data_IF_252619877950
#
_entry.id   IF_252619877950
#
_cell.length_a   1.000
_cell.length_b   1.000
_cell.length_c   1.000
_cell.angle_alpha   90.00
_cell.angle_beta   90.00
_cell.angle_gamma   90.00
#
_symmetry.space_group_name_H-M   'P 1'
#
loop_
_entity.id
_entity.type
_entity.pdbx_description
1 polymer ?
#
# COMPACT_ATOMS: atom_id res chain seq x y z
N UNK A 1 -3.82 -16.36 20.40
CA UNK A 1 -2.56 -15.44 20.00
C UNK A 1 -2.27 -14.93 18.95
N UNK A 2 -1.89 -14.24 18.09
CA UNK A 2 -1.81 -14.08 16.84
C UNK A 2 -0.08 -14.28 16.52
N UNK A 3 0.28 -14.93 15.81
CA UNK A 3 1.59 -14.98 15.67
C UNK A 3 1.59 -14.13 13.98
N UNK A 4 2.10 -13.06 14.47
CA UNK A 4 2.34 -11.70 13.32
C UNK A 4 4.29 -12.27 12.86
N UNK A 5 4.47 -12.71 11.89
CA UNK A 5 5.62 -12.29 11.16
C UNK A 5 5.63 -11.21 10.13
N UNK A 6 7.47 -10.93 9.58
CA UNK A 6 7.91 -9.94 9.15
C UNK A 6 7.36 -10.66 7.37
N UNK A 7 7.10 -9.44 6.37
CA UNK A 7 7.23 -9.84 5.07
C UNK A 7 8.27 -10.04 4.50
N UNK A 8 8.22 -11.01 3.73
CA UNK A 8 9.19 -11.59 2.73
C UNK A 8 8.79 -12.26 1.33
N UNK A 9 9.63 -12.15 -0.01
CA UNK A 9 9.38 -12.48 -0.96
C UNK A 9 8.73 -13.64 -1.24
N UNK A 10 9.01 -14.96 -0.58
CA UNK A 10 8.09 -15.86 -0.55
C UNK A 10 6.98 -15.96 -0.25
N UNK A 11 6.37 -14.78 0.50
CA UNK A 11 4.98 -14.54 0.87
C UNK A 11 4.28 -14.16 -0.18
N UNK A 12 4.53 -13.56 -1.44
CA UNK A 12 4.18 -13.21 -2.51
C UNK A 12 2.86 -13.71 -2.89
N UNK A 13 3.24 -14.88 -2.66
CA UNK A 13 2.05 -16.20 -3.78
C UNK A 13 0.65 -15.86 -2.29
N UNK A 14 0.92 -16.11 -1.07
CA UNK A 14 0.28 -16.14 -0.18
C UNK A 14 -0.59 -15.02 0.14
N UNK A 15 0.27 -14.18 0.49
CA UNK A 15 0.21 -12.56 0.74
C UNK A 15 -1.04 -12.31 -0.82
N UNK A 16 -0.53 -12.51 -2.22
CA UNK A 16 -1.71 -12.06 -3.69
C UNK A 16 -3.04 -13.09 -3.27
N UNK A 17 -2.72 -14.08 -2.95
CA UNK A 17 -4.29 -15.05 -3.13
C UNK A 17 -5.35 -14.39 -2.33
N UNK A 18 -4.69 -13.19 -1.15
CA UNK A 18 -6.16 -12.42 -0.26
C UNK A 18 -6.35 -11.47 -0.53
N UNK A 19 -5.18 -10.96 -1.24
CA UNK A 19 -5.24 -9.08 -1.62
C UNK A 19 -5.46 -9.16 -3.79
N UNK A 20 -5.41 -10.18 -4.31
CA UNK A 20 -5.80 -9.84 -5.85
C UNK A 20 -6.92 -9.95 -6.16
N UNK A 21 -7.72 -10.86 -5.15
CA UNK A 21 -9.33 -10.96 -5.04
C UNK A 21 -10.52 -10.33 -4.21
N UNK A 22 -9.56 -9.63 -3.77
CA UNK A 22 -10.45 -8.34 -2.58
C UNK A 22 -10.91 -7.09 -3.16
N UNK A 23 -12.23 -6.98 -3.12
CA UNK A 23 -13.10 -5.84 -3.60
C UNK A 23 -12.88 -4.59 -3.52
N UNK A 24 -11.84 -4.55 -2.25
CA UNK A 24 -11.12 -3.37 -1.96
C UNK A 24 -9.82 -2.90 -2.62
N UNK A 25 -10.21 -1.59 -2.64
CA UNK A 25 -9.17 -0.90 -4.11
C UNK A 25 -8.00 0.03 -3.31
N UNK A 26 -7.69 -0.32 -2.81
CA UNK A 26 -6.35 0.66 -1.87
C UNK A 26 -5.04 -0.26 -2.58
N UNK A 27 -3.85 1.20 -2.96
CA UNK A 27 -2.52 0.44 -3.25
C UNK A 27 -1.76 0.04 -2.77
N UNK A 28 -2.15 0.32 -1.15
CA UNK A 28 -1.45 -0.40 -0.46
C UNK A 28 -1.42 -2.09 -0.12
N UNK A 29 -2.31 -2.39 -0.35
CA UNK A 29 -2.66 -3.99 -0.38
C UNK A 29 -1.78 -4.62 -1.60
N UNK A 30 -1.36 -3.96 -2.44
CA UNK A 30 -0.33 -4.77 -3.84
C UNK A 30 1.00 -5.07 -2.85
N UNK A 31 1.05 -6.48 -2.98
CA UNK A 31 2.65 -7.03 -2.50
C UNK A 31 3.83 -6.14 -2.89
N UNK A 32 3.68 -5.63 -3.80
CA UNK A 32 4.95 -4.83 -4.25
C UNK A 32 4.99 -3.66 -2.86
N UNK A 33 4.10 -2.91 -3.32
CA UNK A 33 4.16 -1.65 -1.81
C UNK A 33 3.63 -2.42 -0.17
N UNK A 34 3.49 -3.41 -0.24
CA UNK A 34 3.84 -4.18 1.24
C UNK A 34 5.35 -4.82 1.61
N UNK A 35 5.68 -5.16 0.50
CA UNK A 35 7.32 -5.45 0.79
C UNK A 35 8.37 -4.70 0.75
N UNK A 36 8.26 -3.53 0.12
CA UNK A 36 9.02 -2.50 -0.09
C UNK A 36 9.13 -1.79 0.61
N UNK A 37 7.92 -1.00 1.30
CA UNK A 37 7.98 -0.32 2.33
C UNK A 37 7.78 -1.24 4.16
N UNK A 38 8.29 -2.41 3.89
CA UNK A 38 7.74 -3.01 5.06
C UNK A 38 8.85 -1.94 6.28
N UNK A 39 10.21 -1.76 5.92
CA UNK A 39 11.44 -1.49 6.72
C UNK A 39 10.91 0.11 7.50
N UNK A 40 10.20 0.75 6.33
CA UNK A 40 9.17 1.85 7.21
C UNK A 40 8.46 1.64 8.27
N UNK A 41 7.73 0.99 7.81
CA UNK A 41 6.32 0.98 8.79
C UNK A 41 6.44 -0.17 9.75
N UNK A 42 7.74 -1.25 9.65
CA UNK A 42 7.27 -2.71 10.43
C UNK A 42 6.31 -3.75 9.90
N UNK A 43 5.80 -3.42 8.89
CA UNK A 43 5.21 -4.37 8.53
C UNK A 43 5.08 -5.49 8.81
N UNK A 44 4.35 -6.06 9.28
CA UNK A 44 4.11 -7.32 9.75
C UNK A 44 2.60 -8.32 8.81
N UNK A 45 2.83 -9.41 8.62
CA UNK A 45 1.22 -10.20 8.76
C UNK A 45 1.47 -11.19 8.98
N UNK A 46 0.00 -11.85 9.56
CA UNK A 46 -1.06 -13.50 10.09
C UNK A 46 -1.71 -13.69 9.08
N UNK A 47 -2.01 -14.79 9.24
CA UNK A 47 -3.04 -15.47 8.58
C UNK A 47 -3.88 -16.18 9.95
N UNK A 48 -5.00 -16.15 10.23
CA UNK A 48 -6.17 -16.66 10.94
C UNK A 48 -7.81 -16.43 10.99
N UNK A 49 -8.44 -17.49 10.81
CA UNK A 49 -9.80 -17.93 11.11
C UNK A 49 -10.08 -17.20 8.77
N UNK A 50 -9.16 -17.47 8.03
CA UNK A 50 -9.50 -17.61 6.39
C UNK A 50 -8.94 -16.14 6.32
N UNK A 51 -8.39 -15.35 7.33
CA UNK A 51 -8.06 -13.41 6.87
C UNK A 51 -6.39 -13.40 6.98
N UNK A 52 -6.06 -12.63 6.20
CA UNK A 52 -5.01 -12.31 6.21
C UNK A 52 -5.20 -10.68 7.04
N UNK A 53 -4.10 -10.66 7.89
CA UNK A 53 -4.09 -9.56 8.94
C UNK A 53 -2.68 -8.89 8.89
N UNK A 54 -3.03 -7.53 8.33
CA UNK A 54 -1.72 -6.82 8.22
C UNK A 54 -1.52 -5.85 9.47
N UNK A 55 -0.27 -5.85 10.11
CA UNK A 55 0.18 -4.71 11.42
C UNK A 55 1.25 -4.20 10.59
N UNK A 56 0.69 -2.34 11.15
CA UNK A 56 1.93 -1.93 11.24
C UNK A 56 2.16 -0.28 12.00
N UNK A 57 3.18 0.12 11.56
CA UNK A 57 3.24 1.44 12.68
C UNK A 57 3.18 2.50 11.45
N UNK A 58 2.17 3.97 12.02
CA UNK A 58 2.14 4.94 11.05
C UNK A 58 2.19 6.18 11.47
N UNK A 59 3.25 7.00 12.06
CA UNK A 59 3.45 7.98 12.55
C UNK A 59 3.49 7.77 13.87
N UNK A 60 4.52 6.30 14.78
CA UNK A 60 4.65 5.66 16.25
C UNK A 60 3.47 5.53 16.43
N UNK A 61 1.98 5.22 16.04
CA UNK A 61 0.85 4.57 16.07
C UNK A 61 0.83 3.13 15.94
N UNK A 62 0.56 2.28 16.68
CA UNK A 62 0.20 0.99 16.13
C UNK A 62 -0.99 0.76 15.54
N UNK A 63 -1.10 0.44 14.25
CA UNK A 63 -2.10 0.20 13.31
C UNK A 63 -2.81 -0.72 12.71
N UNK A 64 -3.82 -1.50 12.02
CA UNK A 64 -4.07 -2.53 11.36
C UNK A 64 -4.53 -2.45 10.74
N UNK A 65 -4.65 -3.32 8.99
CA UNK A 65 -5.71 -3.05 8.00
C UNK A 65 -7.12 -4.01 8.56
N UNK A 66 -8.05 -3.12 7.99
CA UNK A 66 -9.29 -4.24 7.96
C UNK A 66 -8.97 -5.72 7.19
N UNK A 67 -9.02 -6.81 8.53
CA UNK A 67 -8.71 -7.99 7.63
C UNK A 67 -9.10 -8.17 6.28
N UNK A 68 -8.44 -8.94 5.32
CA UNK A 68 -9.21 -9.59 3.84
C UNK A 68 -9.16 -10.76 3.83
N UNK A 69 -10.34 -10.95 3.61
CA UNK A 69 -10.45 -12.80 3.63
C UNK A 69 -12.11 -13.29 4.11
N UNK A 70 -12.46 -14.68 4.19
CA UNK A 70 -13.63 -14.78 5.02
C UNK A 70 -13.64 -15.53 5.80
N UNK A 71 -14.28 -15.41 6.81
CA UNK A 71 -14.54 -16.45 7.77
C UNK A 71 -15.39 -15.49 9.51
N UNK A 72 -15.17 -16.01 10.18
CA UNK A 72 -15.55 -15.15 11.41
C UNK A 72 -14.76 -13.60 11.69
N UNK A 73 -15.64 -12.79 11.08
CA UNK A 73 -14.30 -11.26 11.42
C UNK A 73 -14.65 -10.63 13.13
N UNK A 74 -15.87 -11.37 13.48
CA UNK A 74 -15.61 -10.73 14.96
C UNK A 74 -14.64 -11.08 15.51
N UNK A 75 -14.85 -12.93 15.94
CA UNK A 75 -13.25 -13.39 16.34
C UNK A 75 -12.25 -12.45 16.20
N UNK A 76 -12.03 -12.23 14.61
CA UNK A 76 -10.99 -12.18 14.43
C UNK A 76 -11.04 -10.77 14.63
N UNK A 77 -11.70 -9.38 14.84
CA UNK A 77 -11.49 -8.21 15.30
C UNK A 77 -11.26 -8.23 16.83
N UNK A 78 -12.15 -8.92 17.23
CA UNK A 78 -11.54 -9.49 19.05
C UNK A 78 -10.17 -9.69 19.43
N UNK A 79 -9.35 -10.36 18.51
CA UNK A 79 -8.01 -11.18 18.69
C UNK A 79 -6.99 -9.88 18.01
N UNK A 80 -7.49 -8.98 17.28
CA UNK A 80 -6.65 -8.08 17.21
C UNK A 80 -6.59 -6.60 18.55
N UNK A 81 -7.46 -6.66 18.84
CA UNK A 81 -7.99 -5.80 20.27
C UNK A 81 -7.33 -6.39 21.31
N UNK A 82 -7.32 -7.89 21.18
CA UNK A 82 -5.98 -8.18 22.21
C UNK A 82 -4.51 -7.82 22.01
N UNK A 83 -4.37 -8.02 20.79
CA UNK A 83 -3.13 -7.77 20.24
C UNK A 83 -2.56 -6.68 20.33
N UNK A 84 -3.36 -5.48 19.82
CA UNK A 84 -2.79 -3.94 20.21
C UNK A 84 -2.85 -3.99 22.08
N UNK A 85 -3.94 -4.79 22.71
CA UNK A 85 -3.37 -4.46 24.34
C UNK A 85 -1.82 -4.81 25.08
N UNK A 86 -1.79 -5.84 24.42
CA UNK A 86 -1.02 -7.14 24.43
C UNK A 86 0.70 -5.73 23.81
N UNK A 87 0.66 -5.33 23.04
CA UNK A 87 1.50 -4.37 22.26
C UNK A 87 1.34 -2.85 23.81
N UNK A 88 0.45 -2.51 24.41
CA UNK A 88 0.25 -1.74 25.29
C UNK A 88 -0.46 0.03 24.42
N UNK A 89 -0.79 -0.36 23.20
CA UNK A 89 -1.41 0.21 22.04
C UNK A 89 -3.09 0.68 22.03
N UNK A 90 -3.70 1.17 21.77
CA UNK A 90 -5.34 1.44 20.92
C UNK A 90 -5.57 0.77 20.24
N UNK A 91 -6.51 0.08 20.32
CA UNK A 91 -6.57 -0.89 18.85
C UNK A 91 -7.10 0.26 17.44
N UNK A 92 -6.74 0.67 16.60
CA UNK A 92 -6.98 1.46 15.29
C UNK A 92 -6.69 0.73 14.28
N UNK A 93 -7.58 0.64 13.31
CA UNK A 93 -8.19 0.46 12.15
C UNK A 93 -7.57 1.54 11.03
N UNK A 94 -6.42 1.48 9.92
CA UNK A 94 -6.29 2.22 8.93
C UNK A 94 -7.01 2.02 7.51
N UNK A 95 -6.74 3.06 6.88
CA UNK A 95 -7.51 2.51 5.37
C UNK A 95 -8.98 2.03 5.35
N UNK A 96 -9.58 2.80 6.23
CA UNK A 96 -11.08 2.21 5.90
C UNK A 96 -11.96 3.10 5.15
N UNK A 97 -12.93 2.17 3.97
CA UNK A 97 -13.50 3.23 3.64
C UNK A 97 -15.12 3.16 3.94
N UNK A 98 -16.09 4.13 3.33
CA UNK A 98 -17.48 4.09 3.73
C UNK A 98 -18.20 2.69 3.53
N UNK A 99 -17.95 2.06 2.55
CA UNK A 99 -18.27 0.31 2.37
C UNK A 99 -18.14 0.01 3.94
N UNK A 100 -16.51 -0.30 4.88
CA UNK A 100 -16.17 -1.02 5.66
C UNK A 100 -16.77 -0.41 6.95
N UNK A 101 -16.97 1.32 6.84
CA UNK A 101 -17.65 1.47 8.06
C UNK A 101 -18.53 0.97 8.11
N UNK A 102 -19.62 0.64 7.19
CA UNK A 102 -21.04 0.04 7.27
C UNK A 102 -20.77 -1.72 7.73
N UNK A 103 -19.77 -2.02 6.95
CA UNK A 103 -19.70 -3.47 7.83
C UNK A 103 -19.34 -3.84 9.25
N UNK A 104 -18.42 -3.02 9.76
CA UNK A 104 -18.01 -2.52 11.16
C UNK A 104 -19.09 -2.06 11.85
N UNK A 105 -19.81 -1.31 11.30
CA UNK A 105 -21.10 -1.13 12.35
C UNK A 105 -22.04 -2.17 12.27
N UNK A 106 -22.23 -3.34 11.45
CA UNK A 106 -23.22 -4.52 11.48
C UNK A 106 -22.60 -5.40 12.43
N UNK A 107 -21.28 -5.55 12.62
CA UNK A 107 -20.48 -6.76 13.02
C UNK A 107 -20.62 -6.23 14.88
N UNK A 108 -20.36 -5.19 14.69
CA UNK A 108 -19.78 -4.37 16.49
C UNK A 108 -20.40 -3.05 16.36
N UNK A 109 -21.88 -2.92 16.83
CA UNK A 109 -22.58 -1.54 16.76
C UNK A 109 -22.18 -1.02 17.93
N UNK A 110 -21.48 0.52 17.71
CA UNK A 110 -21.14 1.33 18.52
C UNK A 110 -20.10 1.06 19.36
N UNK A 111 -18.79 0.55 18.20
CA UNK A 111 -17.87 0.04 18.80
C UNK A 111 -16.57 0.59 18.25
N UNK A 112 -17.01 1.56 17.44
CA UNK A 112 -16.08 2.46 16.77
C UNK A 112 -16.38 3.55 16.71
N UNK A 113 -15.14 4.54 16.33
CA UNK A 113 -15.39 5.75 15.94
C UNK A 113 -14.52 5.69 15.03
N UNK A 114 -15.10 6.80 13.83
CA UNK A 114 -14.91 6.86 12.50
C UNK A 114 -14.36 8.50 12.35
N UNK A 115 -12.86 8.49 11.83
CA UNK A 115 -12.60 9.84 11.23
C UNK A 115 -12.01 9.87 10.01
N UNK A 116 -12.52 10.89 9.03
CA UNK A 116 -12.62 10.94 7.62
C UNK A 116 -11.40 11.69 7.79
N UNK A 117 -10.02 11.65 7.11
CA UNK A 117 -9.23 12.26 6.29
C UNK A 117 -8.94 11.90 4.97
N UNK A 118 -8.73 12.92 4.46
CA UNK A 118 -8.80 13.60 2.93
C UNK A 118 -7.18 12.86 1.91
N UNK A 119 -6.18 13.19 2.86
CA UNK A 119 -5.16 12.62 2.50
C UNK A 119 -4.65 11.54 2.13
N UNK A 120 -5.06 10.45 2.96
CA UNK A 120 -5.35 9.03 2.64
C UNK A 120 -5.72 8.77 1.34
N UNK A 121 -6.41 9.37 0.72
CA UNK A 121 -7.20 9.12 -0.33
C UNK A 121 -6.51 8.68 -1.51
N UNK A 122 -7.05 7.70 -2.50
CA UNK A 122 -6.28 7.27 -3.32
C UNK A 122 -7.35 7.70 -4.54
N UNK A 123 -6.43 7.84 -5.83
CA UNK A 123 -6.73 8.13 -6.83
C UNK A 123 -7.23 6.89 -7.74
N UNK A 124 -8.29 6.52 -7.99
CA UNK A 124 -8.98 5.79 -8.69
C UNK A 124 -9.17 5.73 -10.27
N UNK A 125 -8.50 4.99 -10.89
CA UNK A 125 -8.90 5.80 -12.76
C UNK A 125 -9.38 4.18 -13.94
N UNK A 126 -10.39 4.26 -14.67
CA UNK A 126 -10.55 3.04 -15.08
C UNK A 126 -9.36 3.16 -16.13
N UNK A 127 -8.90 1.57 -16.07
CA UNK A 127 -7.49 1.10 -16.95
C UNK A 127 -8.02 1.87 -18.40
N UNK A 128 -8.80 1.61 -19.02
CA UNK A 128 -9.95 2.17 -20.47
C UNK A 128 -9.13 3.48 -20.55
N UNK A 129 -9.72 4.58 -19.83
CA UNK A 129 -9.71 5.92 -19.70
C UNK A 129 -8.02 6.50 -19.09
N UNK A 130 -7.34 5.74 -18.87
CA UNK A 130 -5.61 5.66 -18.94
C UNK A 130 -4.87 5.71 -19.81
N UNK A 131 -5.41 4.14 -20.35
CA UNK A 131 -4.58 3.87 -21.69
C UNK A 131 -5.16 5.08 -22.89
N UNK A 132 -6.30 4.87 -23.32
CA UNK A 132 -6.73 6.04 -24.33
C UNK A 132 -6.55 7.88 -23.66
N UNK A 133 -6.91 7.99 -22.66
CA UNK A 133 -6.75 9.23 -21.99
C UNK A 133 -7.96 10.21 -23.06
N UNK A 134 -8.95 9.56 -23.28
CA UNK A 134 -10.14 10.28 -24.04
C UNK A 134 -10.99 11.80 -23.17
N UNK A 135 -11.32 12.12 -23.66
CA UNK A 135 -12.51 13.21 -22.85
C UNK A 135 -11.92 14.47 -22.96
N UNK A 136 -12.32 15.75 -21.99
CA UNK A 136 -12.12 16.87 -21.56
C UNK A 136 -11.26 16.63 -20.54
N UNK A 137 -11.72 16.20 -19.56
CA UNK A 137 -10.83 15.71 -18.82
C UNK A 137 -9.60 15.44 -18.14
N UNK A 138 -9.29 14.61 -19.53
CA UNK A 138 -7.68 14.06 -19.72
C UNK A 138 -6.74 15.04 -20.50
N UNK A 139 -7.22 16.20 -20.99
CA UNK A 139 -6.44 17.13 -21.80
C UNK A 139 -5.37 17.45 -21.17
N UNK A 140 -5.17 17.54 -19.90
CA UNK A 140 -3.92 18.05 -19.50
C UNK A 140 -3.34 16.73 -19.47
N UNK A 141 -3.14 16.02 -19.19
CA UNK A 141 -2.23 14.50 -18.81
C UNK A 141 -2.12 14.04 -20.35
N UNK A 142 -3.17 14.09 -21.68
CA UNK A 142 -2.44 14.50 -22.88
C UNK A 142 -1.15 15.16 -23.50
N UNK A 143 -1.76 16.19 -22.78
CA UNK A 143 -0.94 17.15 -23.47
C UNK A 143 0.66 17.04 -22.69
N UNK A 144 0.83 16.33 -21.46
CA UNK A 144 2.29 16.32 -20.86
C UNK A 144 2.72 15.03 -21.52
N UNK A 145 1.67 13.85 -21.99
CA UNK A 145 2.02 13.17 -22.78
C UNK A 145 2.77 13.14 -24.00
N UNK A 146 1.51 14.18 -24.89
CA UNK A 146 1.90 14.55 -26.15
C UNK A 146 3.50 15.22 -26.40
N UNK A 147 4.13 15.95 -25.33
CA UNK A 147 4.65 17.26 -25.11
C UNK A 147 6.35 16.33 -25.29
N UNK A 148 6.34 15.29 -23.98
CA UNK A 148 7.25 14.11 -23.86
C UNK A 148 7.55 13.93 -25.14
N UNK A 149 6.31 13.14 -26.16
CA UNK A 149 6.68 12.56 -27.50
C UNK A 149 7.40 13.96 -28.54
N UNK A 150 7.19 14.13 -28.14
CA UNK A 150 7.72 15.30 -29.24
C UNK A 150 9.06 15.69 -28.84
N UNK A 151 9.37 16.05 -27.53
CA UNK A 151 10.86 16.56 -27.17
C UNK A 151 12.01 15.02 -26.73
N UNK A 152 11.41 14.40 -26.50
CA UNK A 152 12.30 13.44 -26.60
C UNK A 152 12.38 12.01 -27.31
N UNK A 153 13.43 11.29 -28.06
CA UNK A 153 13.68 10.39 -28.48
C UNK A 153 13.58 9.11 -27.47
N UNK A 154 12.42 8.41 -27.78
CA UNK A 154 12.68 7.74 -26.13
C UNK A 154 12.52 6.15 -26.53
N UNK A 155 12.39 4.88 -25.85
CA UNK A 155 12.50 3.56 -25.99
C UNK A 155 11.92 3.54 -24.89
N UNK A 156 10.64 2.42 -25.15
CA UNK A 156 9.76 1.87 -23.98
C UNK A 156 9.75 0.33 -23.83
N UNK A 157 10.65 0.35 -22.77
CA UNK A 157 11.11 -1.76 -22.62
C UNK A 157 10.80 -2.16 -20.94
N UNK A 158 10.68 -3.35 -21.09
CA UNK A 158 10.25 -4.10 -19.48
C UNK A 158 11.87 -3.62 -18.57
N UNK A 159 11.70 -3.53 -17.68
CA UNK A 159 12.70 -3.88 -16.37
C UNK A 159 13.07 -5.38 -16.49
N UNK A 160 14.36 -5.38 -17.11
CA UNK A 160 15.02 -7.00 -17.18
C UNK A 160 16.32 -6.89 -16.05
N UNK A 161 16.69 -7.90 -15.33
CA UNK A 161 17.37 -8.02 -14.43
C UNK A 161 18.94 -7.35 -15.24
N UNK A 162 19.08 -7.60 -16.37
CA UNK A 162 20.68 -6.50 -16.33
C UNK A 162 20.10 -5.32 -17.02
N UNK A 163 19.29 -4.67 -16.73
CA UNK A 163 18.65 -2.79 -16.86
C UNK A 163 18.33 -2.75 -15.20
N UNK A 164 18.45 -3.53 -14.35
CA UNK A 164 18.29 -2.71 -13.13
C UNK A 164 19.14 -1.86 -12.47
N UNK A 165 20.84 -2.00 -12.92
CA UNK A 165 21.55 -1.02 -12.43
C UNK A 165 21.26 0.21 -13.52
N UNK A 166 20.70 0.53 -14.55
CA UNK A 166 20.53 1.56 -15.07
C UNK A 166 19.26 2.22 -14.37
N UNK A 167 18.55 1.79 -13.75
CA UNK A 167 17.43 2.36 -12.56
C UNK A 167 18.02 2.75 -11.74
N UNK A 168 18.93 1.97 -11.14
CA UNK A 168 19.63 2.44 -9.62
C UNK A 168 20.37 3.94 -9.96
N UNK A 169 21.58 3.34 -11.02
CA UNK A 169 22.25 4.72 -11.49
C UNK A 169 21.21 6.38 -11.71
N UNK A 170 20.36 5.54 -12.11
CA UNK A 170 19.57 7.18 -12.70
C UNK A 170 18.54 7.85 -11.32
N UNK A 171 18.31 6.49 -10.63
CA UNK A 171 17.94 7.44 -9.43
C UNK A 171 18.60 8.05 -8.05
N UNK A 172 20.05 7.58 -8.58
CA UNK A 172 21.10 8.09 -7.65
C UNK A 172 21.50 9.40 -8.55
N UNK A 173 21.68 9.75 -9.81
CA UNK A 173 21.33 11.16 -10.10
C UNK A 173 20.09 11.92 -9.93
N UNK A 174 19.23 11.27 -9.51
CA UNK A 174 18.24 12.21 -9.18
C UNK A 174 18.20 12.62 -7.91
N UNK A 175 18.69 11.49 -7.44
CA UNK A 175 18.51 11.66 -5.80
C UNK A 175 19.59 13.02 -5.34
N UNK A 176 20.83 12.60 -6.04
CA UNK A 176 21.70 14.25 -6.24
C UNK A 176 21.45 15.31 -6.43
N UNK A 177 20.54 15.34 -7.70
CA UNK A 177 20.43 16.48 -8.09
C UNK A 177 18.93 17.20 -6.59
N UNK A 178 18.54 16.62 -5.95
CA UNK A 178 17.30 16.80 -5.35
C UNK A 178 18.06 17.06 -3.85
N UNK A 179 19.03 16.74 -3.87
CA UNK A 179 19.71 16.43 -2.01
C UNK A 179 18.68 15.53 -1.22
N UNK A 180 18.64 14.65 -1.70
CA UNK A 180 17.71 13.52 -1.17
C UNK A 180 18.30 13.18 0.41
N UNK A 181 19.77 13.25 0.65
CA UNK A 181 20.40 13.58 2.00
C UNK A 181 19.90 14.08 2.98
N UNK A 182 19.62 15.20 2.66
CA UNK A 182 19.10 15.98 3.35
C UNK A 182 17.28 16.27 3.68
N UNK A 183 16.66 14.97 3.01
CA UNK A 183 15.14 14.37 3.49
C UNK A 183 14.95 13.33 3.69
N UNK A 184 14.60 13.43 4.42
CA UNK A 184 14.17 11.62 5.26
C UNK A 184 13.03 10.90 4.46
N UNK A 185 12.48 11.68 3.66
CA UNK A 185 10.93 11.11 2.95
C UNK A 185 11.83 10.63 1.73
N UNK A 186 12.37 11.56 1.01
CA UNK A 186 13.65 10.99 -0.33
C UNK A 186 14.29 9.76 0.22
N UNK A 187 15.20 9.99 0.95
CA UNK A 187 15.81 8.55 1.29
C UNK A 187 15.18 7.31 1.46
N UNK A 188 13.93 7.59 1.90
CA UNK A 188 13.07 6.16 1.83
C UNK A 188 12.40 5.86 0.61
N UNK A 189 12.31 6.25 0.14
CA UNK A 189 11.92 6.19 -1.28
C UNK A 189 12.63 5.45 -2.21
N UNK A 190 13.70 6.16 -1.86
CA UNK A 190 15.29 5.39 -2.71
C UNK A 190 15.22 3.95 -2.00
N UNK A 191 15.16 3.31 -1.13
CA UNK A 191 14.74 1.94 -0.10
C UNK A 191 14.36 1.61 -0.58
N UNK A 192 12.84 2.08 -0.73
CA UNK A 192 11.83 1.52 -1.12
C UNK A 192 12.27 0.94 -2.49
N UNK A 193 12.86 1.61 -3.44
CA UNK A 193 13.23 1.24 -4.40
C UNK A 193 14.05 0.13 -5.37
N UNK A 194 14.79 0.47 -4.24
CA UNK A 194 16.19 -0.62 -4.17
C UNK A 194 15.17 -2.14 -3.62
N UNK A 195 14.07 -2.48 -3.03
CA UNK A 195 13.63 -3.91 -2.71
C UNK A 195 12.26 -3.39 -3.56
N UNK A 196 12.11 -3.17 -4.78
CA UNK A 196 11.22 -3.05 -5.39
C UNK A 196 11.99 -4.26 -6.90
N UNK A 197 13.05 -3.77 -6.84
CA UNK A 197 13.85 -4.00 -7.92
C UNK A 197 14.46 -5.36 -7.80
#
# INVERSE_FOLDING_TARGET
MISFKDIELQDKKLITSYTQNSPRRNCDLSFSNLCSWRFLYNTKFAIMDGFLLLKFWANDELVYMMPIGNGDLTKVLDALVEDAHREGEPFCLLGICSGMCSELEAFMPGKFQFTADRDYADYLYLRTELATLAGKKFQSKRNHVNKFKRTYNYEYTPITPDRIQECLDLEAEWCKANNCDQHEGTGNERRALVYAL
#
